data_IF_694878900048
#
_entry.id   IF_694878900048
#
_cell.length_a   1.000
_cell.length_b   1.000
_cell.length_c   1.000
_cell.angle_alpha   90.00
_cell.angle_beta   90.00
_cell.angle_gamma   90.00
#
_symmetry.space_group_name_H-M   'P 1'
#
loop_
_entity.id
_entity.type
_entity.pdbx_description
1 polymer ?
#
# COMPACT_ATOMS: atom_id res chain seq x y z
N UNK A 1 7.44 1.40 -16.97
CA UNK A 1 6.92 0.40 -16.73
C UNK A 1 7.05 -0.10 -15.71
N UNK A 2 6.16 -0.27 -14.78
CA UNK A 2 5.59 -0.80 -13.70
C UNK A 2 4.96 -2.08 -13.63
N UNK A 3 5.29 -2.98 -12.57
CA UNK A 3 4.51 -4.30 -12.71
C UNK A 3 3.08 -4.15 -12.55
N UNK A 4 2.35 -4.63 -13.19
CA UNK A 4 0.70 -5.32 -13.74
C UNK A 4 0.18 -5.62 -12.11
N UNK A 5 1.10 -6.96 -11.78
CA UNK A 5 0.53 -7.83 -11.13
C UNK A 5 1.78 -8.31 -9.87
N UNK A 6 1.99 -8.73 -9.02
CA UNK A 6 2.92 -9.56 -8.30
C UNK A 6 1.94 -10.89 -7.56
N UNK A 7 2.12 -12.35 -7.34
CA UNK A 7 1.49 -12.83 -6.82
C UNK A 7 2.02 -13.14 -5.42
N UNK A 8 1.39 -13.73 -4.48
CA UNK A 8 2.14 -13.89 -3.05
C UNK A 8 1.58 -15.34 -3.07
N UNK A 9 2.50 -15.88 -2.31
CA UNK A 9 2.41 -17.40 -2.06
C UNK A 9 1.08 -18.13 -1.15
N UNK A 10 0.52 -16.89 -0.65
CA UNK A 10 -0.88 -17.37 -0.11
C UNK A 10 -2.30 -17.14 -0.56
N UNK A 11 -1.70 -16.93 -2.23
CA UNK A 11 -2.81 -17.04 -3.27
C UNK A 11 -3.70 -15.65 -3.12
N UNK A 12 -2.97 -14.56 -2.66
CA UNK A 12 -3.27 -13.03 -2.56
C UNK A 12 -2.17 -12.39 -3.88
N UNK A 13 -2.80 -11.18 -3.96
CA UNK A 13 -1.68 -10.79 -5.17
C UNK A 13 -1.72 -9.12 -5.14
N UNK A 14 -0.72 -8.11 -5.33
CA UNK A 14 -0.73 -7.10 -5.68
C UNK A 14 -0.79 -7.03 -7.26
N UNK A 15 -1.63 -5.28 -6.93
CA UNK A 15 -1.89 -4.75 -8.61
C UNK A 15 -2.20 -3.08 -8.29
N UNK A 16 -2.11 -2.32 -9.56
CA UNK A 16 -1.88 -1.47 -9.21
C UNK A 16 -3.27 -0.33 -9.10
N UNK A 17 -3.97 -0.02 -7.54
CA UNK A 17 -4.96 0.60 -7.50
C UNK A 17 -5.63 1.20 -8.36
N UNK A 18 -7.41 1.45 -8.60
CA UNK A 18 -7.76 2.02 -9.58
C UNK A 18 -9.47 2.79 -8.57
N UNK A 19 -9.86 3.83 -9.17
CA UNK A 19 -11.15 4.59 -8.73
C UNK A 19 -12.03 3.29 -8.62
N UNK A 20 -12.18 2.40 -9.79
CA UNK A 20 -13.21 1.62 -9.30
C UNK A 20 -13.02 0.86 -8.41
N UNK A 21 -11.97 0.75 -7.50
CA UNK A 21 -12.16 0.06 -6.30
C UNK A 21 -12.66 0.30 -4.71
N UNK A 22 -13.15 1.53 -4.94
CA UNK A 22 -13.87 2.31 -4.28
C UNK A 22 -14.65 1.50 -3.33
N UNK A 23 -15.44 0.65 -3.43
CA UNK A 23 -16.39 -0.32 -3.13
C UNK A 23 -15.92 -1.19 -1.66
N UNK A 24 -15.05 -2.13 -2.49
CA UNK A 24 -13.92 -2.63 -1.43
C UNK A 24 -12.78 -1.83 -0.58
N UNK A 25 -12.50 -0.80 -1.26
CA UNK A 25 -11.68 -0.09 -0.32
C UNK A 25 -11.99 1.13 0.99
N UNK A 26 -13.29 0.83 0.60
CA UNK A 26 -13.75 2.27 1.74
C UNK A 26 -13.46 1.58 2.75
N UNK A 27 -14.22 0.11 2.96
CA UNK A 27 -14.70 -0.58 4.06
C UNK A 27 -12.84 -1.28 4.50
N UNK A 28 -12.03 -1.55 3.87
CA UNK A 28 -10.47 -1.66 4.35
C UNK A 28 -10.23 -0.74 5.35
N UNK A 29 -10.42 0.45 4.37
CA UNK A 29 -9.50 1.32 5.12
C UNK A 29 -10.43 2.00 6.72
N UNK A 30 -11.55 1.94 6.40
CA UNK A 30 -12.87 2.35 7.94
C UNK A 30 -12.34 1.38 8.44
N UNK A 31 -12.55 -0.04 8.49
CA UNK A 31 -12.31 -1.03 9.42
C UNK A 31 -10.78 -1.18 10.16
N UNK A 32 -9.85 -0.41 9.43
CA UNK A 32 -8.40 -0.44 10.32
C UNK A 32 -8.21 1.32 10.34
N UNK A 33 -8.93 1.74 10.24
CA UNK A 33 -9.01 3.11 10.66
C UNK A 33 -7.90 3.91 11.92
N UNK A 34 -8.68 3.41 12.97
CA UNK A 34 -7.94 3.86 13.74
C UNK A 34 -6.10 3.68 14.10
N UNK A 35 -5.80 2.36 13.80
CA UNK A 35 -4.25 2.15 12.97
C UNK A 35 -3.82 3.04 12.28
N UNK A 36 -4.70 2.96 10.99
CA UNK A 36 -4.01 3.23 9.99
C UNK A 36 -3.92 5.18 9.95
N UNK A 37 -4.47 5.55 10.82
CA UNK A 37 -4.52 6.68 11.41
C UNK A 37 -2.96 7.17 12.36
N UNK A 38 -2.63 6.13 13.03
CA UNK A 38 -1.43 6.23 14.10
C UNK A 38 -0.21 6.64 12.70
N UNK A 39 -0.35 5.28 11.52
CA UNK A 39 0.81 5.55 10.76
C UNK A 39 0.99 6.91 9.97
N UNK A 40 -0.21 7.27 9.60
CA UNK A 40 -0.10 7.94 8.13
C UNK A 40 -0.93 9.67 8.51
N UNK A 41 -1.70 9.51 9.76
CA UNK A 41 -2.50 10.41 10.43
C UNK A 41 -1.40 11.66 10.35
N UNK A 42 -0.33 11.80 10.61
CA UNK A 42 0.21 13.22 10.77
C UNK A 42 0.82 13.58 9.79
N UNK A 43 1.25 12.75 8.78
CA UNK A 43 1.79 13.03 7.54
C UNK A 43 0.84 13.56 6.50
N UNK A 44 -0.27 12.44 6.47
CA UNK A 44 -1.19 12.54 5.68
C UNK A 44 -2.60 13.37 5.52
N UNK A 45 -2.96 13.29 6.89
CA UNK A 45 -3.98 13.63 7.25
C UNK A 45 -5.05 12.47 6.76
N UNK A 46 -4.65 11.18 6.74
CA UNK A 46 -5.71 10.06 6.47
C UNK A 46 -5.31 8.85 7.47
N UNK A 47 -6.58 8.03 7.15
CA UNK A 47 -7.67 8.29 6.72
C UNK A 47 -8.65 9.40 7.51
N UNK A 48 -9.03 10.57 7.35
CA UNK A 48 -10.03 11.22 7.86
C UNK A 48 -11.41 10.32 8.59
N UNK A 49 -12.16 11.33 10.03
CA UNK A 49 -13.25 11.02 10.57
C UNK A 49 -14.50 10.72 9.36
N UNK A 50 -14.91 10.20 9.57
CA UNK A 50 -16.27 9.75 8.72
C UNK A 50 -15.93 9.99 7.33
N UNK A 51 -14.80 9.44 6.84
CA UNK A 51 -14.42 9.59 5.17
C UNK A 51 -15.15 8.99 4.27
N UNK A 52 -15.56 10.17 3.44
CA UNK A 52 -17.02 9.45 2.43
C UNK A 52 -16.65 8.79 1.09
N UNK A 53 -17.82 7.53 0.81
CA UNK A 53 -17.00 7.16 -0.53
C UNK A 53 -17.05 8.18 -1.61
N UNK A 54 -17.03 9.21 -1.74
CA UNK A 54 -16.88 10.15 -2.70
C UNK A 54 -15.60 10.55 -2.30
N UNK A 55 -15.04 10.97 -0.71
CA UNK A 55 -13.50 11.48 -0.63
C UNK A 55 -12.67 10.17 -0.82
N UNK A 56 -13.21 8.97 -0.84
CA UNK A 56 -12.15 7.95 -1.07
C UNK A 56 -11.78 7.42 -2.80
N UNK A 57 -13.29 7.58 -3.74
CA UNK A 57 -13.04 7.91 -4.74
C UNK A 57 -11.99 8.47 -5.09
N UNK A 58 -12.23 9.92 -4.93
CA UNK A 58 -11.48 10.89 -5.04
C UNK A 58 -10.23 10.58 -4.92
N UNK A 59 -9.48 10.01 -3.74
CA UNK A 59 -8.63 9.58 -3.50
C UNK A 59 -7.95 8.63 -4.73
N UNK A 60 -8.52 7.69 -4.73
CA UNK A 60 -8.33 6.65 -5.35
C UNK A 60 -8.12 7.33 -6.88
N UNK A 61 -8.64 8.14 -7.91
CA UNK A 61 -8.47 8.55 -8.66
C UNK A 61 -7.91 9.22 -9.26
N UNK A 62 -7.23 9.45 -7.71
CA UNK A 62 -5.62 10.55 -7.65
C UNK A 62 -4.46 9.62 -7.87
N UNK A 63 -4.37 8.67 -7.38
CA UNK A 63 -3.27 7.70 -7.23
C UNK A 63 -3.51 6.68 -8.55
N UNK A 64 -4.61 6.76 -9.43
CA UNK A 64 -4.71 5.80 -10.39
C UNK A 64 -3.75 7.19 -11.49
N UNK A 65 -4.14 8.24 -11.36
CA UNK A 65 -3.53 9.33 -12.77
C UNK A 65 -2.23 9.40 -12.35
N UNK A 66 -1.22 9.44 -10.48
CA UNK A 66 0.14 9.20 -10.69
C UNK A 66 0.32 8.40 -11.04
N UNK A 67 -0.07 6.63 -10.82
CA UNK A 67 0.50 5.65 -11.37
C UNK A 67 0.31 5.75 -12.70
N UNK A 68 -0.21 5.94 -13.81
CA UNK A 68 -0.42 6.17 -15.25
C UNK A 68 0.73 7.87 -15.40
N UNK A 69 0.77 8.61 -15.00
CA UNK A 69 1.90 9.58 -14.83
C UNK A 69 3.24 8.80 -14.67
N UNK A 70 3.71 7.91 -13.69
CA UNK A 70 4.82 7.33 -13.07
C UNK A 70 5.25 8.03 -12.25
N UNK A 71 4.47 8.65 -11.59
CA UNK A 71 5.08 9.87 -10.51
C UNK A 71 5.22 9.36 -9.13
N UNK A 72 4.04 8.55 -8.68
CA UNK A 72 3.82 7.57 -7.49
C UNK A 72 3.00 6.59 -7.79
N UNK A 73 3.48 5.42 -7.23
CA UNK A 73 2.48 4.19 -7.00
C UNK A 73 2.17 3.18 -5.93
N UNK A 74 0.29 3.51 -5.86
CA UNK A 74 -0.31 2.55 -4.92
C UNK A 74 -0.66 1.67 -5.15
N UNK A 75 -0.28 0.29 -4.95
CA UNK A 75 -0.72 -1.38 -5.03
C UNK A 75 -1.80 -1.96 -4.31
N UNK A 76 -2.96 -2.00 -4.26
CA UNK A 76 -4.21 -2.92 -3.55
C UNK A 76 -3.20 -4.26 -3.31
N UNK A 77 -3.37 -4.84 -2.45
CA UNK A 77 -3.32 -5.92 -1.79
C UNK A 77 -4.84 -6.89 -1.80
N UNK A 78 -4.96 -7.75 -2.60
CA UNK A 78 -6.41 -8.31 -3.08
C UNK A 78 -6.29 -9.65 -2.75
N UNK A 79 -7.52 -10.59 -2.52
CA UNK A 79 -7.80 -11.69 -2.72
C UNK A 79 -7.65 -12.25 -4.01
N UNK A 80 -7.60 -13.68 -3.63
CA UNK A 80 -7.77 -14.02 -5.57
C UNK A 80 -8.98 -13.59 -6.43
N UNK A 81 -10.01 -13.11 -6.17
CA UNK A 81 -11.23 -13.22 -6.78
C UNK A 81 -11.13 -11.78 -6.85
N UNK A 82 -10.58 -10.69 -5.91
CA UNK A 82 -10.54 -9.60 -6.51
C UNK A 82 -11.62 -8.71 -5.45
N UNK A 83 -12.52 -9.48 -4.84
CA UNK A 83 -13.88 -9.73 -3.96
C UNK A 83 -13.88 -8.50 -2.82
N UNK A 84 -12.45 -8.79 -2.08
CA UNK A 84 -11.65 -7.58 -0.96
C UNK A 84 -10.41 -7.08 -1.39
N UNK A 85 -10.55 -5.87 -0.64
CA UNK A 85 -9.02 -5.18 -0.48
C UNK A 85 -8.22 -5.14 0.74
N UNK A 86 -7.58 -5.73 1.06
CA UNK A 86 -6.91 -6.51 2.06
C UNK A 86 -5.21 -5.72 3.31
N UNK A 87 -4.96 -4.49 2.16
CA UNK A 87 -3.92 -3.71 2.28
C UNK A 87 -3.59 -3.03 0.79
N UNK A 88 -2.58 -2.07 1.40
CA UNK A 88 -1.36 -1.17 0.32
C UNK A 88 -0.54 -1.12 0.49
N UNK A 89 0.05 -1.33 -1.32
CA UNK A 89 2.14 -1.31 -0.62
C UNK A 89 1.67 0.56 -1.83
N UNK A 90 2.62 1.25 -1.15
CA UNK A 90 2.71 2.94 -1.65
C UNK A 90 4.37 2.72 -2.25
N UNK A 91 4.79 3.79 -3.06
CA UNK A 91 6.16 3.68 -3.77
C UNK A 91 5.65 5.16 -3.80
N UNK A 92 6.48 6.01 -3.22
CA UNK A 92 6.74 7.65 -3.63
C UNK A 92 7.96 7.59 -3.41
N UNK A 93 7.84 8.71 -4.28
CA UNK A 93 9.21 9.60 -4.34
C UNK A 93 9.40 10.22 -2.87
N UNK A 94 11.29 9.88 -2.39
CA UNK A 94 11.52 10.78 -1.37
C UNK A 94 11.65 11.99 -1.87
N UNK A 95 11.55 13.11 -0.34
CA UNK A 95 12.14 14.45 -0.17
C UNK A 95 13.51 14.39 0.10
N UNK A 96 13.88 13.11 0.39
CA UNK A 96 14.83 13.20 0.94
C UNK A 96 16.33 12.78 0.05
N UNK A 97 17.79 14.04 -0.09
CA UNK A 97 18.46 13.95 -1.79
C UNK A 97 19.41 12.48 -1.43
N UNK A 98 19.18 12.07 -0.32
CA UNK A 98 20.03 10.23 -0.57
C UNK A 98 18.57 9.38 -0.58
N UNK A 99 17.45 9.53 -0.96
CA UNK A 99 16.24 8.17 -1.04
C UNK A 99 16.00 8.65 -1.98
N UNK A 100 16.06 7.82 -2.83
CA UNK A 100 15.33 7.26 -4.52
C UNK A 100 13.79 7.38 -4.12
N UNK A 101 13.46 6.19 -3.15
CA UNK A 101 11.83 6.24 -2.85
C UNK A 101 11.49 5.56 -1.68
N UNK A 102 10.65 5.90 -1.43
CA UNK A 102 9.90 5.51 0.30
C UNK A 102 8.88 4.53 -0.08
N UNK A 103 8.86 3.81 0.37
CA UNK A 103 8.31 2.60 0.14
C UNK A 103 7.31 2.29 1.89
N UNK A 104 6.27 2.13 1.59
CA UNK A 104 5.12 1.87 2.84
C UNK A 104 3.96 0.90 2.69
N UNK A 105 3.80 0.13 3.43
CA UNK A 105 2.85 -0.76 3.30
C UNK A 105 1.93 -1.03 4.44
N UNK A 106 0.43 -1.83 4.50
CA UNK A 106 -0.02 -2.20 5.38
C UNK A 106 -1.08 -2.93 5.10
N UNK A 107 -1.97 -4.43 6.24
CA UNK A 107 -2.36 -4.79 5.85
C UNK A 107 -4.41 -4.85 6.97
N UNK A 108 -5.27 -5.12 6.87
CA UNK A 108 -6.38 -4.62 7.53
C UNK A 108 -6.28 -5.38 8.78
N UNK A 109 -7.02 -4.65 9.72
CA UNK A 109 -6.93 -5.03 11.35
C UNK A 109 -6.91 -6.76 11.78
N UNK A 110 -7.67 -7.29 11.13
CA UNK A 110 -7.56 -9.04 11.40
C UNK A 110 -6.54 -9.71 10.48
N UNK A 111 -5.71 -8.70 9.66
CA UNK A 111 -4.69 -9.87 8.96
C UNK A 111 -3.53 -10.00 9.90
N UNK A 112 -3.31 -8.75 10.76
CA UNK A 112 -2.02 -8.64 11.35
C UNK A 112 -1.37 -9.77 12.31
N UNK A 113 -0.30 -10.36 12.76
CA UNK A 113 0.20 -11.59 12.74
C UNK A 113 -0.04 -12.51 11.94
N UNK A 114 -0.83 -12.37 10.71
CA UNK A 114 -1.00 -13.68 10.28
C UNK A 114 0.32 -14.10 9.11
N UNK A 115 -0.42 -15.18 8.15
CA UNK A 115 0.66 -15.55 7.14
C UNK A 115 0.60 -14.43 5.66
N UNK A 116 -0.78 -14.04 5.74
CA UNK A 116 -0.48 -12.37 4.67
C UNK A 116 -0.09 -11.95 4.94
N UNK A 117 -0.09 -11.18 5.67
CA UNK A 117 0.58 -10.04 6.20
C UNK A 117 2.36 -10.47 6.14
N UNK A 118 2.96 -11.65 6.99
CA UNK A 118 4.46 -12.07 7.15
C UNK A 118 4.49 -12.78 5.58
N UNK A 119 3.83 -12.91 4.49
CA UNK A 119 3.97 -13.11 2.99
C UNK A 119 4.38 -11.50 2.40
N UNK A 120 3.56 -10.49 2.73
CA UNK A 120 3.72 -9.53 1.65
C UNK A 120 5.03 -8.92 2.33
N UNK A 121 5.75 -8.89 4.17
CA UNK A 121 6.76 -8.93 4.97
C UNK A 121 7.73 -9.11 3.92
N UNK A 122 7.84 -10.20 3.56
CA UNK A 122 8.69 -10.74 3.35
C UNK A 122 9.07 -10.67 1.58
N UNK A 123 7.76 -10.34 0.85
CA UNK A 123 7.42 -10.04 -0.69
C UNK A 123 8.00 -8.11 -0.90
N UNK A 124 7.68 -7.53 -0.53
CA UNK A 124 7.63 -6.31 -0.57
C UNK A 124 9.67 -5.73 -0.68
N UNK A 125 9.98 -5.92 0.23
CA UNK A 125 11.71 -5.50 0.01
C UNK A 125 12.25 -6.61 -1.12
N UNK A 126 11.81 -7.21 -1.43
CA UNK A 126 12.82 -8.50 -2.59
C UNK A 126 11.92 -7.93 -3.90
N UNK A 127 10.82 -7.53 -3.79
CA UNK A 127 9.94 -7.02 -5.08
C UNK A 127 10.68 -5.67 -5.46
N UNK A 128 10.91 -4.82 -4.21
CA UNK A 128 11.27 -3.62 -4.45
C UNK A 128 13.08 -3.52 -4.93
N UNK A 129 13.64 -4.64 -4.92
CA UNK A 129 15.10 -4.61 -4.99
C UNK A 129 15.27 -5.27 -6.35
N UNK A 130 14.49 -6.10 -6.79
CA UNK A 130 14.57 -6.56 -7.85
C UNK A 130 13.45 -6.30 -9.50
N UNK A 131 12.62 -5.32 -8.66
CA UNK A 131 11.61 -4.90 -9.84
C UNK A 131 11.31 -3.33 -10.10
N UNK A 132 12.55 -2.77 -9.21
CA UNK A 132 12.29 -1.10 -9.56
C UNK A 132 13.50 -1.12 -9.70
N UNK A 133 13.71 0.46 -10.40
CA UNK A 133 15.30 1.22 -10.76
C UNK A 133 15.72 1.89 -10.17
N UNK A 134 15.25 1.66 -8.33
CA UNK A 134 15.98 2.13 -7.64
C UNK A 134 17.23 1.91 -7.22
N UNK A 135 18.27 2.46 -6.57
CA UNK A 135 19.65 2.48 -5.97
C UNK A 135 19.28 2.63 -4.64
N UNK A 136 18.80 2.99 -3.47
CA UNK A 136 18.49 3.95 -1.86
C UNK A 136 17.40 4.28 -1.88
N UNK A 137 16.39 2.54 -2.01
CA UNK A 137 14.78 2.70 -1.40
C UNK A 137 14.82 2.51 0.08
N UNK A 138 13.85 3.35 0.44
CA UNK A 138 13.74 3.23 2.17
C UNK A 138 12.49 2.39 2.54
N UNK A 139 12.50 1.40 2.85
CA UNK A 139 11.37 0.65 3.53
C UNK A 139 10.96 1.30 5.32
N UNK A 140 9.40 1.88 4.86
CA UNK A 140 8.93 2.17 6.17
C UNK A 140 8.10 1.40 7.00
N UNK A 141 8.22 0.10 6.73
CA UNK A 141 7.43 -0.88 7.43
C UNK A 141 6.91 -1.12 8.70
N UNK A 142 8.08 -0.39 9.70
CA UNK A 142 8.10 0.11 10.82
C UNK A 142 8.85 0.62 11.58
N UNK A 143 10.43 1.42 11.34
CA UNK A 143 11.20 1.52 11.13
C UNK A 143 12.05 0.33 11.43
N UNK A 144 12.62 -0.54 11.26
CA UNK A 144 13.03 -1.41 12.01
C UNK A 144 13.85 -2.23 13.08
N UNK A 145 12.95 -2.54 14.15
CA UNK A 145 13.51 -2.80 15.43
C UNK A 145 12.87 -3.55 16.43
N UNK A 146 13.57 -4.96 17.40
CA UNK A 146 14.17 -6.03 16.10
C UNK A 146 13.58 -7.54 15.77
N UNK A 147 13.95 -7.97 14.78
CA UNK A 147 14.07 -9.49 14.83
C UNK A 147 14.75 -9.91 16.12
N UNK A 148 14.30 -10.18 16.97
CA UNK A 148 14.53 -10.67 18.47
C UNK A 148 16.06 -10.51 19.01
#
# INVERSE_FOLDING_TARGET
>A
MHPLRVELPTGHHLRPIRAADVDIDLPAVLGSRERLWSIYGAAWGWPPVGMTRQQDLDDLAHHEAEIAAHESFNYALLDEGETELLGCVYVDPSRAPDVDAEVSWWVVDRLVGTEVERALDELVPRWIAGGWPFAAPRLLRDDLGPLT
#
